data_IF_607694875184
#
_entry.id   IF_607694875184
#
_cell.length_a   1.000
_cell.length_b   1.000
_cell.length_c   1.000
_cell.angle_alpha   90.00
_cell.angle_beta   90.00
_cell.angle_gamma   90.00
#
_symmetry.space_group_name_H-M   'P 1'
#
loop_
_entity.id
_entity.type
_entity.pdbx_description
1 polymer ?
#
# COMPACT_ATOMS: atom_id res chain seq x y z
N UNK A 1 27.51 0.56 -28.62
CA UNK A 1 26.17 0.16 -29.08
C UNK A 1 25.66 -0.69 -27.64
N UNK A 2 26.03 -2.18 -28.00
CA UNK A 2 26.01 -3.41 -27.57
C UNK A 2 25.84 -2.95 -25.88
N UNK A 3 26.94 -2.48 -25.38
CA UNK A 3 27.41 -2.59 -24.19
C UNK A 3 25.99 -1.85 -23.08
N UNK A 4 25.93 -0.69 -23.78
CA UNK A 4 24.77 0.23 -23.28
C UNK A 4 23.60 -0.54 -23.31
N UNK A 5 23.33 -1.07 -24.28
CA UNK A 5 21.44 -2.13 -23.79
C UNK A 5 21.61 -3.03 -23.21
N UNK A 6 23.09 -4.15 -23.02
CA UNK A 6 23.67 -4.81 -21.97
C UNK A 6 23.09 -4.64 -20.76
N UNK A 7 23.68 -3.21 -20.23
CA UNK A 7 23.98 -2.60 -19.03
C UNK A 7 22.52 -1.89 -19.02
N UNK A 8 21.28 -2.12 -19.51
CA UNK A 8 19.89 -1.09 -19.99
C UNK A 8 19.21 -2.29 -19.03
N UNK A 9 19.81 -3.87 -19.65
CA UNK A 9 18.94 -4.68 -19.26
C UNK A 9 19.29 -5.08 -17.85
N UNK A 10 20.62 -4.85 -17.33
CA UNK A 10 21.35 -5.51 -16.24
C UNK A 10 20.66 -4.62 -15.36
N UNK A 11 20.65 -3.62 -15.62
CA UNK A 11 19.36 -2.30 -14.50
C UNK A 11 18.63 -2.86 -14.45
N UNK A 12 17.64 -2.96 -15.34
CA UNK A 12 16.18 -2.95 -15.02
C UNK A 12 15.87 -4.18 -14.81
N UNK A 13 16.59 -5.57 -14.55
CA UNK A 13 16.35 -6.75 -14.60
C UNK A 13 16.77 -6.82 -13.03
N UNK A 14 17.54 -5.94 -12.46
CA UNK A 14 18.04 -5.75 -10.82
C UNK A 14 16.77 -5.29 -10.22
N UNK A 15 16.38 -3.97 -11.30
CA UNK A 15 15.10 -2.94 -10.18
C UNK A 15 13.51 -4.16 -10.22
N UNK A 16 13.75 -4.77 -11.34
CA UNK A 16 12.66 -5.55 -11.35
C UNK A 16 12.57 -6.65 -10.12
N UNK A 17 13.98 -7.19 -9.75
CA UNK A 17 13.94 -8.78 -8.77
C UNK A 17 13.78 -7.84 -7.85
N UNK A 18 14.51 -6.83 -7.36
CA UNK A 18 14.28 -5.80 -6.18
C UNK A 18 13.04 -6.21 -5.73
N UNK A 19 12.53 -5.51 -6.56
CA UNK A 19 10.87 -4.97 -6.92
C UNK A 19 9.76 -5.76 -6.39
N UNK A 20 10.19 -7.40 -6.88
CA UNK A 20 9.57 -8.80 -6.48
C UNK A 20 10.09 -8.98 -5.04
N UNK A 21 11.09 -8.62 -5.02
CA UNK A 21 11.50 -8.95 -3.92
C UNK A 21 11.10 -8.12 -2.44
N UNK A 22 10.60 -7.20 -2.88
CA UNK A 22 9.59 -6.12 -1.52
C UNK A 22 8.72 -6.60 -2.01
N UNK A 23 7.85 -7.25 -2.97
CA UNK A 23 6.35 -7.12 -3.13
C UNK A 23 6.32 -8.76 -2.21
N UNK A 24 7.22 -9.98 -2.17
CA UNK A 24 7.92 -11.37 -1.37
C UNK A 24 7.35 -10.55 -0.18
N UNK A 25 8.44 -9.77 0.38
CA UNK A 25 8.72 -9.69 1.50
C UNK A 25 7.64 -9.24 2.33
N UNK A 26 6.27 -7.86 1.84
CA UNK A 26 5.47 -7.55 2.14
C UNK A 26 4.28 -8.50 2.63
N UNK A 27 4.30 -9.64 1.21
CA UNK A 27 3.07 -10.61 1.06
C UNK A 27 3.50 -11.37 2.68
N UNK A 28 4.51 -11.90 2.73
CA UNK A 28 4.85 -12.62 4.01
C UNK A 28 4.83 -11.90 5.33
N UNK A 29 4.63 -10.59 5.48
CA UNK A 29 4.76 -9.83 6.59
C UNK A 29 2.87 -9.53 6.59
N UNK A 30 2.22 -9.34 5.60
CA UNK A 30 1.01 -9.56 5.34
C UNK A 30 0.54 -11.13 6.40
N UNK A 31 0.79 -12.01 5.54
CA UNK A 31 0.71 -13.76 6.38
C UNK A 31 1.17 -13.64 7.55
N UNK A 32 2.46 -13.31 8.05
CA UNK A 32 2.93 -13.38 9.42
C UNK A 32 1.77 -12.87 10.96
N UNK A 33 1.12 -11.68 9.82
CA UNK A 33 -0.06 -10.65 10.74
C UNK A 33 -1.01 -11.15 10.71
N UNK A 34 -1.30 -12.58 11.55
CA UNK A 34 -2.73 -12.85 11.34
C UNK A 34 -4.11 -11.92 12.09
N UNK A 35 -3.92 -10.96 12.42
CA UNK A 35 -4.39 -9.71 12.59
C UNK A 35 -4.21 -8.03 12.22
N UNK A 36 -3.74 -8.38 10.83
CA UNK A 36 -3.36 -6.87 10.39
C UNK A 36 -4.39 -6.22 9.97
N UNK A 37 -4.39 -5.05 11.36
CA UNK A 37 -4.90 -3.76 11.13
C UNK A 37 -5.44 -3.47 9.69
N UNK A 38 -6.77 -2.35 9.26
CA UNK A 38 -7.14 -2.76 7.66
C UNK A 38 -6.05 -0.71 8.26
N UNK A 39 -5.51 -0.18 9.12
CA UNK A 39 -4.57 0.73 9.01
C UNK A 39 -3.03 0.17 8.41
N UNK A 40 -2.41 -1.14 9.53
CA UNK A 40 -1.40 -1.67 8.34
C UNK A 40 -1.78 -2.53 7.03
N UNK A 41 -2.89 -2.40 6.61
CA UNK A 41 -2.90 -2.70 5.14
C UNK A 41 -3.23 -1.65 4.59
N UNK A 42 -3.20 -0.27 5.09
CA UNK A 42 -2.96 0.70 3.90
C UNK A 42 -1.66 1.33 3.99
N UNK A 43 -1.05 1.11 5.12
CA UNK A 43 0.49 1.73 4.97
C UNK A 43 1.15 0.82 3.79
N UNK A 44 0.95 -0.65 3.96
CA UNK A 44 1.37 -1.58 3.03
C UNK A 44 1.31 -1.34 1.74
N UNK A 45 -0.02 -0.81 1.27
CA UNK A 45 -0.08 -0.73 -0.10
C UNK A 45 0.62 0.82 -0.41
N UNK A 46 0.82 1.72 0.30
CA UNK A 46 1.26 2.99 0.34
C UNK A 46 2.70 2.64 0.48
N UNK A 47 3.70 1.33 0.87
CA UNK A 47 5.09 1.77 1.01
C UNK A 47 5.53 1.03 -0.76
N UNK A 48 4.16 0.44 -1.44
CA UNK A 48 4.62 -0.19 -2.60
C UNK A 48 4.62 0.91 -3.53
N UNK A 49 3.09 1.92 -3.38
CA UNK A 49 3.30 2.68 -4.18
C UNK A 49 4.77 3.68 -4.54
N UNK A 50 4.88 3.57 -3.17
CA UNK A 50 6.47 4.58 -2.97
C UNK A 50 7.47 4.28 -3.42
N UNK A 51 7.34 2.45 -3.52
CA UNK A 51 8.75 1.95 -4.42
C UNK A 51 8.64 1.61 -5.94
N UNK A 52 7.29 1.75 -6.14
CA UNK A 52 7.08 1.82 -7.82
C UNK A 52 7.60 3.09 -8.44
N UNK A 53 7.24 4.23 -7.79
CA UNK A 53 7.49 5.44 -7.82
C UNK A 53 9.36 6.04 -8.14
N UNK A 54 9.91 5.18 -6.49
CA UNK A 54 11.14 5.26 -6.84
C UNK A 54 11.92 4.24 -8.39
N UNK A 55 11.23 3.51 -8.25
CA UNK A 55 11.85 2.48 -9.92
C UNK A 55 11.56 3.31 -10.97
N UNK A 56 10.32 3.88 -10.87
CA UNK A 56 9.96 4.89 -12.48
C UNK A 56 11.06 5.73 -11.89
N UNK A 57 11.62 6.73 -11.13
CA UNK A 57 12.62 7.50 -11.06
C UNK A 57 13.74 7.05 -11.30
N UNK A 58 14.81 6.23 -11.15
CA UNK A 58 15.62 5.17 -11.18
C UNK A 58 15.68 4.98 -12.76
N UNK A 59 14.26 4.62 -13.30
CA UNK A 59 14.27 4.27 -14.64
C UNK A 59 14.14 5.74 -15.46
N UNK A 60 13.84 6.98 -15.17
CA UNK A 60 13.96 7.25 -15.78
C UNK A 60 14.92 8.86 -16.42
N UNK A 61 16.29 8.34 -14.87
CA UNK A 61 17.16 9.03 -15.19
C UNK A 61 18.25 7.77 -15.92
N UNK A 62 17.92 6.82 -16.51
CA UNK A 62 18.93 5.18 -16.90
C UNK A 62 18.40 5.06 -18.43
N UNK A 63 17.38 5.80 -19.09
CA UNK A 63 16.59 5.06 -20.02
C UNK A 63 15.97 6.29 -20.78
N UNK A 64 14.49 6.38 -20.35
CA UNK A 64 13.27 7.35 -21.31
C UNK A 64 12.95 7.91 -20.16
N UNK A 65 13.87 9.44 -20.13
CA UNK A 65 13.29 10.78 -19.14
C UNK A 65 12.03 11.08 -18.46
N UNK A 66 10.92 11.18 -20.54
CA UNK A 66 9.92 12.06 -19.92
C UNK A 66 8.90 11.03 -19.71
N UNK A 67 8.95 9.94 -20.81
CA UNK A 67 7.36 8.35 -20.35
C UNK A 67 7.75 7.92 -19.32
N UNK A 68 8.76 7.71 -17.74
CA UNK A 68 8.84 7.33 -16.97
C UNK A 68 8.81 8.00 -15.82
N UNK A 69 8.73 9.36 -16.15
CA UNK A 69 8.47 10.42 -15.18
C UNK A 69 6.97 10.70 -14.90
N UNK A 70 6.31 10.57 -15.72
CA UNK A 70 5.17 10.90 -16.53
C UNK A 70 4.41 9.39 -15.79
N UNK A 71 4.85 8.58 -16.17
CA UNK A 71 4.60 7.07 -14.78
C UNK A 71 4.28 7.14 -13.63
N UNK A 72 5.71 7.60 -13.11
CA UNK A 72 5.68 8.31 -11.61
C UNK A 72 4.65 8.87 -11.34
N UNK A 73 4.30 10.24 -11.94
CA UNK A 73 3.35 11.11 -11.70
C UNK A 73 2.35 9.95 -11.49
N UNK A 74 2.19 9.19 -12.63
CA UNK A 74 0.51 8.72 -12.50
C UNK A 74 0.77 7.63 -11.09
N UNK A 75 1.56 6.71 -10.46
CA UNK A 75 1.97 6.24 -8.86
C UNK A 75 1.33 7.03 -7.82
N UNK A 76 2.16 7.95 -8.04
CA UNK A 76 1.73 9.17 -6.78
C UNK A 76 0.05 9.66 -7.08
N UNK A 77 -0.53 10.24 -8.15
CA UNK A 77 -1.78 10.30 -7.83
C UNK A 77 -2.71 9.26 -7.82
N UNK A 78 -2.31 7.61 -8.19
CA UNK A 78 -3.42 6.77 -7.59
C UNK A 78 -2.82 5.92 -6.26
N UNK A 79 -1.82 6.02 -5.81
CA UNK A 79 -1.72 6.33 -4.45
C UNK A 79 -2.22 7.49 -3.58
N UNK A 80 -2.29 8.59 -4.20
CA UNK A 80 -2.96 9.52 -3.29
C UNK A 80 -4.50 9.51 -3.53
N UNK A 81 -4.94 8.88 -4.19
CA UNK A 81 -6.45 8.87 -4.57
C UNK A 81 -6.66 7.66 -3.66
N UNK A 82 -6.02 6.47 -4.00
CA UNK A 82 -5.95 4.99 -2.48
C UNK A 82 -6.11 5.43 -1.27
N UNK A 83 -5.29 6.19 -0.76
CA UNK A 83 -4.91 6.10 0.31
C UNK A 83 -6.27 6.81 1.04
N UNK A 84 -6.86 8.26 0.57
CA UNK A 84 -8.30 8.74 0.46
C UNK A 84 -9.31 8.12 0.71
N UNK A 85 -9.37 6.83 -0.27
CA UNK A 85 -10.67 6.48 -0.61
C UNK A 85 -10.46 5.86 1.32
N UNK A 86 -9.50 4.45 0.93
CA UNK A 86 -8.78 3.89 2.33
C UNK A 86 -8.97 4.13 3.52
N UNK A 87 -8.86 5.26 3.91
CA UNK A 87 -9.15 6.01 5.46
C UNK A 87 -10.46 6.73 5.67
N UNK A 88 -10.97 6.91 4.57
CA UNK A 88 -12.77 7.26 4.41
C UNK A 88 -13.08 5.95 4.73
N UNK A 89 -13.01 4.56 4.18
CA UNK A 89 -13.07 3.36 4.53
C UNK A 89 -13.37 2.65 6.01
N UNK A 90 -11.67 3.05 6.64
CA UNK A 90 -11.23 3.26 7.50
C UNK A 90 -11.86 3.60 8.87
N UNK A 91 -12.08 5.30 8.50
CA UNK A 91 -13.10 5.66 9.35
C UNK A 91 -14.29 5.50 9.65
N UNK A 92 -15.15 5.06 8.71
CA UNK A 92 -16.85 4.64 8.35
C UNK A 92 -16.43 3.29 9.24
N UNK A 93 -15.71 2.42 9.36
CA UNK A 93 -15.65 1.18 9.91
C UNK A 93 -15.82 1.25 11.28
N UNK A 94 -14.98 2.00 11.70
CA UNK A 94 -13.97 2.52 13.15
C UNK A 94 -15.83 3.05 13.10
N UNK A 95 -16.76 4.11 13.11
CA UNK A 95 -17.94 4.70 13.44
C UNK A 95 -18.78 3.37 13.50
N UNK A 96 -19.32 2.64 12.61
CA UNK A 96 -19.77 1.48 12.45
C UNK A 96 -19.79 0.71 13.63
N UNK A 97 -18.50 0.11 13.76
CA UNK A 97 -17.78 -0.50 15.35
C UNK A 97 -18.48 -0.42 16.29
N UNK A 98 -18.10 1.27 16.82
CA UNK A 98 -17.78 1.53 17.59
C UNK A 98 -19.04 2.16 18.19
N UNK A 99 -20.82 2.34 17.18
CA UNK A 99 -22.06 2.21 17.69
C UNK A 99 -22.86 0.85 17.77
N UNK A 100 -21.53 -0.28 17.37
CA UNK A 100 -22.31 -1.63 17.55
C UNK A 100 -21.70 -1.94 19.00
N UNK A 101 -20.51 -1.51 19.69
CA UNK A 101 -20.35 -1.76 20.58
C UNK A 101 -20.89 -1.07 21.65
N UNK A 102 -20.78 0.30 21.61
CA UNK A 102 -22.16 0.95 21.95
C UNK A 102 -23.45 0.57 22.67
N UNK A 103 -24.03 -0.02 21.69
CA UNK A 103 -25.43 -0.42 21.34
C UNK A 103 -25.00 -1.59 22.16
N UNK A 104 -24.11 -2.99 22.16
CA UNK A 104 -23.95 -3.86 23.10
C UNK A 104 -24.12 -3.89 24.65
N UNK A 105 -23.09 -2.76 24.74
CA UNK A 105 -22.79 -1.97 26.15
C UNK A 105 -23.76 -1.57 27.06
N UNK A 106 -25.22 -1.18 26.25
CA UNK A 106 -26.04 -0.09 26.70
C UNK A 106 -27.25 -1.81 27.22
N UNK A 107 -27.35 -2.69 26.02
CA UNK A 107 -28.04 -4.21 26.07
C UNK A 107 -27.76 -4.81 26.92
N UNK A 108 -26.49 -5.33 27.44
CA UNK A 108 -25.77 -5.87 28.36
C UNK A 108 -26.35 -4.86 29.99
N UNK A 109 -26.20 -3.87 30.34
CA UNK A 109 -26.66 -3.17 31.33
C UNK A 109 -28.00 -3.01 31.87
N UNK A 110 -28.99 -2.90 30.87
CA UNK A 110 -30.14 -3.38 30.88
C UNK A 110 -30.83 -4.71 31.29
N UNK A 111 -30.06 -5.50 30.90
CA UNK A 111 -30.30 -6.62 31.25
C UNK A 111 -29.51 -7.25 32.45
N UNK A 112 -29.12 -6.67 33.28
CA UNK A 112 -28.03 -6.58 34.40
C UNK A 112 -29.12 -5.64 35.75
N UNK A 113 -29.57 -4.88 35.02
CA UNK A 113 -30.43 -3.95 35.97
C UNK A 113 -31.65 -4.94 36.48
N UNK A 114 -32.60 -5.82 35.51
CA UNK A 114 -33.64 -6.28 35.69
C UNK A 114 -33.59 -7.70 35.67
N UNK A 115 -32.50 -8.40 36.13
CA UNK A 115 -32.24 -9.35 37.18
C UNK A 115 -32.38 -9.52 38.77
#
# INVERSE_FOLDING_TARGET
MFSVHLLLLATTSLDLNFFYLIIIFLLVLIFLTKSASLIFLLIIMETSWITLYLSSLVSAFLSDFSLNLSLGFFFLMFSAAEITVGLALFLTTLGIYGTLIHKLKRSTITKQATA
#
